data_IF_039030513806
#
_entry.id   IF_039030513806
#
_cell.length_a   1.000
_cell.length_b   1.000
_cell.length_c   1.000
_cell.angle_alpha   90.00
_cell.angle_beta   90.00
_cell.angle_gamma   90.00
#
_symmetry.space_group_name_H-M   'P 1'
#
loop_
_entity.id
_entity.type
_entity.pdbx_description
1 polymer ?
#
# COMPACT_ATOMS: atom_id res chain seq x y z
N UNK A 1 20.78 54.25 32.26
CA UNK A 1 21.75 53.65 33.14
C UNK A 1 21.76 52.56 32.40
N UNK A 2 22.65 51.94 31.78
CA UNK A 2 23.14 50.87 31.30
C UNK A 2 23.80 49.79 32.23
N UNK A 3 23.78 47.91 32.77
CA UNK A 3 24.54 47.42 33.11
C UNK A 3 25.15 46.37 32.08
N UNK A 4 26.15 46.83 31.18
CA UNK A 4 28.05 45.81 30.55
C UNK A 4 27.49 44.53 31.58
N UNK A 5 27.82 43.80 31.66
CA UNK A 5 28.42 42.35 32.02
C UNK A 5 29.33 41.66 31.19
N UNK A 6 30.72 41.72 31.31
CA UNK A 6 31.60 40.97 30.96
C UNK A 6 31.32 38.92 30.94
N UNK A 7 32.41 38.55 30.03
CA UNK A 7 32.49 37.33 29.83
C UNK A 7 33.93 37.31 30.16
N UNK A 8 34.61 36.02 30.95
CA UNK A 8 35.46 35.64 31.39
C UNK A 8 35.77 34.39 30.66
N UNK A 9 36.79 34.82 29.51
CA UNK A 9 37.97 33.88 28.59
C UNK A 9 38.91 32.74 30.22
N UNK A 10 38.97 31.72 29.68
CA UNK A 10 40.09 31.12 30.88
C UNK A 10 39.99 29.79 29.66
N UNK A 11 41.14 29.78 29.02
CA UNK A 11 42.25 28.12 28.63
C UNK A 11 42.95 27.88 29.32
N UNK A 12 42.81 26.54 29.89
CA UNK A 12 44.31 25.50 29.63
C UNK A 12 43.86 24.44 30.13
N UNK A 13 45.10 23.44 30.12
CA UNK A 13 44.41 21.74 29.54
C UNK A 13 45.11 21.25 30.62
N UNK A 14 44.99 19.71 30.48
CA UNK A 14 45.33 18.04 31.06
C UNK A 14 45.16 17.72 32.23
N UNK A 15 44.27 16.97 32.79
CA UNK A 15 45.12 15.41 33.13
C UNK A 15 44.02 14.36 32.45
N UNK A 16 44.52 13.39 32.24
CA UNK A 16 43.06 12.37 32.19
C UNK A 16 43.43 11.59 33.83
N UNK A 17 42.02 10.84 33.67
CA UNK A 17 41.58 9.95 34.43
C UNK A 17 40.67 8.78 33.55
N UNK A 18 41.48 7.99 33.49
CA UNK A 18 40.95 6.94 32.83
C UNK A 18 39.80 5.75 33.74
N UNK A 19 38.30 5.84 33.65
CA UNK A 19 37.93 4.61 34.02
C UNK A 19 37.17 4.00 32.83
N UNK A 20 37.82 2.56 32.68
CA UNK A 20 37.35 1.47 32.27
C UNK A 20 36.16 1.13 32.79
N UNK A 21 35.22 1.89 32.31
CA UNK A 21 33.36 0.87 32.19
C UNK A 21 33.56 -0.03 31.61
N UNK A 22 34.01 -1.48 31.46
CA UNK A 22 33.44 -2.21 30.78
C UNK A 22 31.91 -3.09 31.10
N UNK A 23 31.50 -1.93 30.00
CA UNK A 23 29.67 -2.84 30.36
C UNK A 23 29.45 -3.88 29.09
N UNK A 24 29.53 -5.01 29.43
CA UNK A 24 29.36 -5.94 28.76
C UNK A 24 27.89 -5.96 28.76
N UNK A 25 27.00 -5.38 28.08
CA UNK A 25 25.81 -5.47 27.62
C UNK A 25 25.57 -5.43 26.20
N UNK A 26 25.06 -7.35 26.66
CA UNK A 26 24.03 -8.42 25.79
C UNK A 26 24.04 -7.35 24.83
N UNK A 27 23.74 -6.83 23.63
CA UNK A 27 23.34 -5.96 22.59
C UNK A 27 21.72 -7.08 22.27
N UNK A 28 20.89 -6.75 23.00
CA UNK A 28 19.76 -6.75 22.66
C UNK A 28 19.32 -5.75 21.29
N UNK A 29 19.77 -6.68 19.99
CA UNK A 29 19.43 -6.25 18.87
C UNK A 29 17.74 -5.80 18.82
N UNK A 30 18.08 -4.39 19.13
CA UNK A 30 16.84 -4.20 18.88
C UNK A 30 16.55 -3.95 17.32
N UNK A 31 15.54 -4.87 16.53
CA UNK A 31 15.16 -5.80 15.58
C UNK A 31 15.12 -4.28 14.42
N UNK A 32 15.90 -3.50 14.02
CA UNK A 32 15.83 -2.28 13.13
C UNK A 32 14.41 -2.46 12.79
N UNK A 33 13.74 -1.20 13.11
CA UNK A 33 12.35 -0.81 12.70
C UNK A 33 11.97 -1.18 10.86
N UNK A 34 11.70 -2.00 10.66
CA UNK A 34 11.70 -1.97 8.77
C UNK A 34 10.96 -0.59 8.57
N UNK A 35 11.49 -0.42 7.40
CA UNK A 35 10.69 1.14 6.56
C UNK A 35 9.64 0.90 6.60
N UNK A 36 8.79 1.93 6.11
CA UNK A 36 7.30 2.24 5.97
C UNK A 36 7.39 1.44 4.48
N UNK A 37 6.42 0.50 3.57
CA UNK A 37 6.21 -0.28 2.22
C UNK A 37 6.02 1.51 1.24
N UNK A 38 7.09 1.17 0.70
CA UNK A 38 6.55 2.37 -0.88
C UNK A 38 6.04 1.72 -1.82
N UNK A 39 6.24 2.42 -2.68
CA UNK A 39 5.39 1.62 -4.30
C UNK A 39 6.63 1.01 -4.85
N UNK A 40 7.74 1.85 -4.48
CA UNK A 40 9.42 1.48 -5.05
C UNK A 40 9.45 0.46 -4.18
N UNK A 41 9.74 0.27 -3.03
CA UNK A 41 9.78 -1.05 -2.31
C UNK A 41 9.06 -1.40 -1.40
N UNK A 42 7.49 -2.57 -1.92
CA UNK A 42 6.46 -2.81 -1.18
C UNK A 42 6.93 -4.06 -0.44
N UNK A 43 7.97 -4.73 -0.58
CA UNK A 43 8.39 -5.83 0.27
C UNK A 43 9.56 -5.33 1.68
N UNK A 44 9.63 -3.96 1.65
CA UNK A 44 10.72 -3.68 2.83
C UNK A 44 12.00 -4.30 2.50
N UNK A 45 12.34 -4.86 1.44
CA UNK A 45 13.59 -5.68 1.50
C UNK A 45 14.68 -4.16 1.19
N UNK A 46 15.91 -4.47 2.10
CA UNK A 46 17.42 -4.15 1.89
C UNK A 46 17.89 -5.03 1.64
N UNK A 47 18.25 -4.61 -0.25
CA UNK A 47 18.82 -5.21 -1.03
C UNK A 47 19.82 -6.26 -0.15
N UNK A 48 18.91 -7.77 -0.78
CA UNK A 48 19.86 -9.31 -0.22
C UNK A 48 20.20 -9.97 -1.38
N UNK A 49 21.11 -9.67 -1.55
CA UNK A 49 22.07 -10.76 -2.99
C UNK A 49 22.09 -11.98 -3.14
N UNK A 50 21.09 -12.73 -2.47
CA UNK A 50 20.87 -13.88 -2.23
C UNK A 50 19.49 -14.75 -1.94
N UNK A 51 18.41 -14.06 -2.72
CA UNK A 51 16.92 -14.68 -2.50
C UNK A 51 17.10 -15.69 -3.17
N UNK A 52 16.39 -17.16 -2.30
CA UNK A 52 16.10 -18.31 -2.65
C UNK A 52 14.30 -17.76 -3.11
N UNK A 53 13.93 -17.80 -4.32
CA UNK A 53 12.28 -17.49 -4.30
C UNK A 53 11.55 -19.28 -4.28
N UNK A 54 10.59 -19.07 -3.57
CA UNK A 54 9.77 -20.03 -3.81
C UNK A 54 9.14 -20.63 -5.02
N UNK A 55 8.87 -21.94 -4.89
CA UNK A 55 8.16 -22.39 -6.72
C UNK A 55 7.06 -21.16 -6.93
N UNK A 56 6.99 -21.31 -8.45
CA UNK A 56 5.88 -20.49 -9.29
C UNK A 56 4.29 -20.50 -8.54
N UNK A 57 3.62 -21.76 -8.26
CA UNK A 57 2.60 -22.53 -7.57
C UNK A 57 2.38 -22.15 -6.57
N UNK A 58 3.17 -22.02 -5.64
CA UNK A 58 3.33 -21.52 -4.54
C UNK A 58 3.24 -19.99 -4.06
N UNK A 59 4.06 -19.32 -4.84
CA UNK A 59 3.85 -18.06 -5.09
C UNK A 59 2.57 -17.78 -5.58
N UNK A 60 1.85 -18.26 -6.63
CA UNK A 60 0.57 -17.76 -6.95
C UNK A 60 -0.02 -18.65 -5.73
N UNK A 61 -0.34 -19.45 -5.35
CA UNK A 61 -1.58 -19.17 -4.24
C UNK A 61 -1.07 -18.30 -2.98
N UNK A 62 0.03 -18.25 -2.35
CA UNK A 62 0.02 -16.93 -2.06
C UNK A 62 -0.56 -15.43 -2.05
N UNK A 63 -0.26 -15.38 -3.61
CA UNK A 63 -0.94 -13.75 -4.53
C UNK A 63 -2.55 -13.98 -4.37
N UNK A 64 -3.05 -15.06 -4.60
CA UNK A 64 -4.35 -15.31 -4.58
C UNK A 64 -4.89 -15.39 -3.10
N UNK A 65 -3.91 -15.88 -1.45
CA UNK A 65 -4.88 -15.53 -0.74
C UNK A 65 -4.57 -13.66 -0.33
N UNK A 66 -3.45 -12.98 -0.93
CA UNK A 66 -3.13 -11.37 -0.80
C UNK A 66 -5.02 -10.94 -1.55
N UNK A 67 -4.86 -11.64 -2.43
CA UNK A 67 -6.12 -11.09 -3.24
C UNK A 67 -7.45 -11.17 -2.74
N UNK A 68 -7.72 -12.05 -1.86
CA UNK A 68 -8.79 -12.37 -0.93
C UNK A 68 -8.74 -11.60 0.35
N UNK A 69 -7.20 -11.19 0.62
CA UNK A 69 -7.46 -10.19 2.16
C UNK A 69 -7.24 -8.80 1.93
N UNK A 70 -6.99 -8.55 0.22
CA UNK A 70 -7.67 -7.17 -0.31
C UNK A 70 -9.11 -6.99 0.13
N UNK A 71 -9.72 -8.00 -0.88
CA UNK A 71 -11.69 -8.36 -0.94
C UNK A 71 -12.25 -7.93 -0.15
N UNK A 72 -11.33 -8.46 1.22
CA UNK A 72 -12.36 -8.77 2.65
C UNK A 72 -11.87 -7.02 3.42
N UNK A 73 -10.80 -6.82 3.22
CA UNK A 73 -10.79 -5.12 3.41
C UNK A 73 -11.33 -4.28 2.96
N UNK A 74 -11.64 -4.25 1.64
CA UNK A 74 -12.81 -3.53 0.47
C UNK A 74 -14.14 -3.82 1.13
N UNK A 75 -14.45 -4.93 1.58
CA UNK A 75 -15.58 -5.24 1.87
C UNK A 75 -16.30 -4.37 3.56
N UNK A 76 -14.85 -4.65 4.29
CA UNK A 76 -14.99 -3.78 5.79
C UNK A 76 -14.80 -2.31 5.48
N UNK A 77 -14.54 -1.58 4.64
CA UNK A 77 -14.69 -0.43 4.34
C UNK A 77 -15.94 0.18 4.00
N UNK A 78 -16.53 -0.71 2.78
CA UNK A 78 -18.09 -0.58 2.42
C UNK A 78 -18.68 -0.17 3.38
N UNK A 79 -18.83 -1.51 4.32
CA UNK A 79 -19.30 -1.76 5.62
C UNK A 79 -19.79 -0.71 6.87
N UNK A 80 -18.17 -0.35 6.68
CA UNK A 80 -18.09 1.03 7.72
C UNK A 80 -18.59 2.21 7.17
N UNK A 81 -18.86 2.76 5.68
CA UNK A 81 -19.33 3.66 5.11
C UNK A 81 -20.88 3.60 5.42
N UNK A 82 -21.57 2.47 5.17
CA UNK A 82 -22.98 2.33 5.51
C UNK A 82 -23.71 2.24 7.14
N UNK A 83 -22.50 2.62 7.99
CA UNK A 83 -22.64 2.82 9.42
C UNK A 83 -23.53 3.92 9.43
N UNK A 84 -24.15 4.76 10.76
CA UNK A 84 -24.60 5.66 11.20
C UNK A 84 -23.50 6.82 11.12
N UNK A 85 -23.72 7.80 10.37
CA UNK A 85 -22.80 9.45 10.65
C UNK A 85 -21.80 9.35 9.13
N UNK A 86 -22.03 8.37 8.08
CA UNK A 86 -21.60 8.16 7.09
C UNK A 86 -22.72 8.23 5.53
N UNK A 87 -22.58 7.57 4.65
CA UNK A 87 -23.52 7.22 3.85
C UNK A 87 -24.95 6.94 4.04
N UNK A 88 -25.98 7.60 3.63
CA UNK A 88 -26.88 7.23 3.87
C UNK A 88 -27.87 6.07 2.81
N UNK A 89 -28.98 5.67 2.94
CA UNK A 89 -29.34 4.40 2.61
C UNK A 89 -30.14 5.47 0.59
N UNK A 90 -30.29 6.50 0.28
CA UNK A 90 -30.04 7.18 -1.04
C UNK A 90 -28.86 7.52 -1.47
N UNK A 91 -27.83 7.79 -1.09
CA UNK A 91 -26.71 7.90 -1.52
C UNK A 91 -25.93 6.34 -2.50
N UNK A 92 -26.38 5.21 -1.45
CA UNK A 92 -25.97 4.01 -1.78
C UNK A 92 -26.16 3.71 -2.77
N UNK A 93 -27.60 3.42 -3.52
CA UNK A 93 -28.29 3.32 -4.92
C UNK A 93 -27.72 4.28 -6.00
N UNK A 94 -27.47 5.37 -5.91
CA UNK A 94 -26.87 6.24 -6.92
C UNK A 94 -24.94 6.02 -6.93
N UNK A 95 -24.80 5.51 -5.57
CA UNK A 95 -23.02 5.00 -6.66
C UNK A 95 -22.99 3.81 -6.75
N UNK A 96 -24.19 2.70 -6.70
CA UNK A 96 -24.57 1.28 -7.29
C UNK A 96 -25.07 1.29 -8.71
N UNK A 97 -24.88 2.57 -9.47
CA UNK A 97 -24.89 1.74 -11.03
C UNK A 97 -23.72 1.03 -11.57
N UNK A 98 -23.92 -0.17 -12.22
CA UNK A 98 -22.86 -0.50 -13.25
C UNK A 98 -22.02 0.04 -14.25
N UNK A 99 -22.19 1.59 -14.23
CA UNK A 99 -21.37 2.50 -14.76
C UNK A 99 -21.11 3.22 -13.74
N UNK A 100 -21.25 3.33 -12.50
CA UNK A 100 -20.55 4.35 -11.72
C UNK A 100 -19.30 3.94 -11.09
N UNK A 101 -17.91 4.28 -11.76
CA UNK A 101 -16.60 4.10 -11.75
C UNK A 101 -16.05 5.30 -11.02
N UNK A 102 -14.79 5.37 -10.14
CA UNK A 102 -13.55 6.17 -9.99
C UNK A 102 -12.57 6.88 -11.07
N UNK A 103 -13.14 7.76 -11.44
CA UNK A 103 -11.70 7.91 -12.72
C UNK A 103 -10.68 8.15 -12.23
N UNK A 104 -10.02 6.84 -13.24
CA UNK A 104 -8.43 7.33 -13.19
C UNK A 104 -8.12 5.77 -12.58
N UNK A 105 -9.45 4.67 -11.84
CA UNK A 105 -9.22 3.88 -11.39
C UNK A 105 -8.97 2.75 -12.21
N UNK A 106 -8.11 1.95 -12.13
CA UNK A 106 -8.30 0.39 -13.27
C UNK A 106 -9.66 -0.02 -12.91
N UNK A 107 -9.81 -0.73 -13.62
CA UNK A 107 -11.11 -1.76 -12.98
C UNK A 107 -10.92 -3.09 -13.87
N UNK A 108 -10.27 -3.42 -15.13
CA UNK A 108 -9.99 -4.29 -15.90
C UNK A 108 -11.13 -5.39 -16.39
N UNK A 109 -12.09 -4.88 -16.67
CA UNK A 109 -13.08 -5.36 -17.29
C UNK A 109 -12.98 -6.40 -18.59
N UNK A 110 -12.29 -6.11 -19.00
CA UNK A 110 -11.74 -7.66 -20.39
C UNK A 110 -10.90 -8.85 -20.36
N UNK A 111 -11.21 -10.00 -20.23
CA UNK A 111 -10.61 -10.54 -20.00
C UNK A 111 -8.54 -10.73 -20.53
N UNK A 112 -8.09 -10.94 -20.14
CA UNK A 112 -6.89 -11.12 -20.51
C UNK A 112 -5.97 -12.28 -20.65
N UNK A 113 -6.78 -13.39 -21.19
CA UNK A 113 -6.40 -14.25 -21.63
C UNK A 113 -4.68 -15.10 -21.06
N UNK A 114 -4.84 -15.10 -19.68
CA UNK A 114 -3.84 -15.19 -19.12
C UNK A 114 -2.92 -16.94 -19.42
N UNK A 115 -1.91 -16.68 -20.22
CA UNK A 115 -0.67 -17.94 -19.79
C UNK A 115 0.46 -17.61 -19.90
N UNK A 116 1.23 -18.30 -20.04
CA UNK A 116 2.78 -18.63 -19.31
C UNK A 116 3.44 -17.94 -19.92
N UNK A 117 3.30 -17.84 -21.66
CA UNK A 117 3.94 -16.43 -22.38
C UNK A 117 3.54 -15.06 -21.81
N UNK A 118 2.57 -14.71 -21.64
CA UNK A 118 2.13 -13.24 -20.97
C UNK A 118 1.99 -12.97 -19.93
N UNK A 119 2.91 -13.91 -18.93
CA UNK A 119 2.68 -13.57 -17.46
C UNK A 119 3.30 -12.72 -17.16
N UNK A 120 4.82 -12.58 -17.89
CA UNK A 120 5.58 -11.13 -16.92
C UNK A 120 4.33 -9.63 -17.43
N UNK A 121 4.06 -9.77 -18.75
CA UNK A 121 3.39 -8.58 -19.01
C UNK A 121 2.28 -7.85 -18.14
N UNK A 122 1.65 -9.33 -17.93
CA UNK A 122 0.21 -9.35 -17.15
C UNK A 122 0.48 -8.80 -15.40
N UNK A 123 1.77 -9.43 -14.77
CA UNK A 123 2.01 -9.09 -14.01
C UNK A 123 2.80 -7.41 -13.70
N UNK A 124 3.63 -7.19 -14.62
CA UNK A 124 4.06 -5.89 -14.84
C UNK A 124 2.84 -4.74 -14.38
N UNK A 125 1.97 -5.20 -15.58
CA UNK A 125 0.28 -4.36 -15.24
C UNK A 125 -0.47 -4.66 -14.07
N UNK A 126 -0.68 -5.82 -13.40
CA UNK A 126 -1.06 -5.69 -12.39
C UNK A 126 -0.24 -5.04 -11.15
N UNK A 127 0.91 -4.89 -10.97
CA UNK A 127 1.98 -4.27 -10.37
C UNK A 127 1.63 -2.73 -10.84
N UNK A 128 1.59 -2.20 -11.64
CA UNK A 128 1.02 -0.66 -11.93
C UNK A 128 -0.01 -0.68 -11.44
N UNK A 129 -1.35 -1.28 -11.46
CA UNK A 129 -2.61 -0.92 -10.99
C UNK A 129 -3.13 -1.35 -9.69
N UNK A 130 -2.34 -1.98 -8.97
CA UNK A 130 -2.12 -2.31 -7.28
C UNK A 130 -1.58 -0.81 -6.87
N UNK A 131 -0.58 -0.26 -7.64
CA UNK A 131 0.24 1.20 -7.07
C UNK A 131 -1.26 2.18 -7.14
N UNK A 132 -1.50 2.22 -8.53
CA UNK A 132 -2.83 3.30 -8.96
C UNK A 132 -3.69 3.45 -7.72
N UNK A 133 -4.19 2.05 -7.34
CA UNK A 133 -5.16 1.87 -6.36
C UNK A 133 -4.59 2.04 -4.23
N UNK A 134 -3.08 1.98 -4.27
CA UNK A 134 -2.59 2.67 -3.27
C UNK A 134 -1.92 4.21 -3.41
N UNK A 135 -2.14 4.76 -4.39
CA UNK A 135 -2.00 6.34 -4.00
C UNK A 135 -3.74 6.93 -3.81
N UNK A 136 -5.06 5.86 -4.41
CA UNK A 136 -5.56 6.58 -4.22
C UNK A 136 -6.02 6.07 -2.67
N UNK A 137 -5.70 5.27 -1.73
CA UNK A 137 -6.12 4.91 -0.59
C UNK A 137 -5.16 5.67 0.39
N UNK A 138 -3.63 5.92 -0.45
CA UNK A 138 -2.82 6.63 0.43
C UNK A 138 -3.52 8.42 0.79
N UNK A 139 -4.12 9.21 -0.45
CA UNK A 139 -4.97 10.28 -0.19
C UNK A 139 -6.10 9.85 0.53
N UNK A 140 -6.71 9.11 0.56
CA UNK A 140 -8.03 8.98 1.86
C UNK A 140 -7.47 9.00 3.10
N UNK A 141 -6.36 8.11 3.05
CA UNK A 141 -5.64 8.13 4.58
C UNK A 141 -5.34 9.69 5.13
N UNK A 142 -4.62 10.13 4.33
CA UNK A 142 -4.18 11.79 4.49
C UNK A 142 -5.32 12.37 4.79
N UNK A 143 -6.63 12.67 4.37
CA UNK A 143 -7.95 13.22 4.35
C UNK A 143 -8.45 12.62 6.23
N UNK A 144 -8.24 11.54 6.21
CA UNK A 144 -8.91 10.90 7.18
C UNK A 144 -8.25 11.36 8.51
N UNK A 145 -7.15 12.42 8.67
CA UNK A 145 -6.29 12.47 9.45
C UNK A 145 -6.27 14.37 9.18
N UNK A 146 -6.47 14.17 8.34
CA UNK A 146 -6.51 16.15 8.49
C UNK A 146 -7.97 16.53 8.40
N UNK A 147 -9.12 16.40 7.97
CA UNK A 147 -10.46 16.00 7.52
C UNK A 147 -11.51 15.33 8.64
N UNK A 148 -11.45 13.90 8.43
CA UNK A 148 -12.32 13.08 9.35
C UNK A 148 -11.95 12.67 10.55
N UNK A 149 -10.85 13.52 11.16
CA UNK A 149 -10.60 13.52 12.96
C UNK A 149 -10.02 11.45 13.08
N UNK A 150 -9.55 10.97 11.85
CA UNK A 150 -9.48 9.44 11.83
C UNK A 150 -10.84 8.44 11.62
N UNK A 151 -11.79 8.79 11.47
CA UNK A 151 -12.91 8.04 11.43
C UNK A 151 -13.08 6.32 11.01
N UNK A 152 -12.33 6.78 9.65
CA UNK A 152 -12.16 5.45 9.08
C UNK A 152 -11.08 5.05 8.51
N UNK A 153 -9.76 5.38 9.27
CA UNK A 153 -8.73 5.30 9.61
C UNK A 153 -7.82 4.07 9.52
N UNK A 154 -8.61 3.10 10.87
CA UNK A 154 -8.30 1.75 10.75
C UNK A 154 -8.72 0.67 9.26
N UNK A 155 -9.89 0.98 8.96
CA UNK A 155 -10.60 -0.03 7.68
C UNK A 155 -9.93 0.95 6.49
N UNK A 156 -9.53 1.88 5.91
CA UNK A 156 -8.66 2.35 5.29
C UNK A 156 -7.35 1.79 5.14
N UNK A 157 -6.63 1.82 6.36
CA UNK A 157 -5.13 1.72 6.64
C UNK A 157 -4.84 -0.08 6.17
N UNK A 158 -5.86 -0.71 6.79
CA UNK A 158 -5.91 -1.89 6.60
C UNK A 158 -5.90 -2.51 5.41
N UNK A 159 -6.61 -1.50 4.13
CA UNK A 159 -6.70 -1.69 3.03
C UNK A 159 -4.97 -1.42 2.17
N UNK A 160 -5.01 -0.43 2.76
CA UNK A 160 -3.78 -0.24 2.42
C UNK A 160 -2.38 -1.12 2.82
N UNK A 161 -2.19 -1.36 3.82
CA UNK A 161 -1.59 -2.48 4.44
C UNK A 161 -2.02 -4.15 3.54
N UNK A 162 -2.42 -4.27 3.18
CA UNK A 162 -3.24 -5.61 2.39
C UNK A 162 -2.56 -5.22 0.69
N UNK A 163 -3.16 -4.14 0.26
CA UNK A 163 -2.60 -3.64 -1.13
C UNK A 163 -0.96 -3.82 -0.96
N UNK A 164 -0.30 -3.38 -0.11
CA UNK A 164 1.13 -3.73 -0.14
C UNK A 164 1.83 -4.68 -0.26
N UNK A 165 1.28 -5.68 0.53
CA UNK A 165 1.18 -7.33 0.82
C UNK A 165 0.83 -7.31 -0.64
N UNK A 166 -0.24 -7.16 -1.10
CA UNK A 166 -0.52 -8.06 -2.48
C UNK A 166 0.68 -7.61 -3.54
N UNK A 167 1.02 -6.57 -3.57
CA UNK A 167 1.64 -5.84 -4.02
C UNK A 167 3.48 -6.47 -4.51
N UNK A 168 3.47 -6.71 -2.88
CA UNK A 168 4.82 -7.41 -2.54
C UNK A 168 4.75 -8.63 -3.30
N UNK A 169 3.91 -9.53 -3.30
CA UNK A 169 3.86 -10.94 -4.02
C UNK A 169 3.77 -10.60 -5.74
N UNK A 170 3.08 -9.56 -6.17
CA UNK A 170 3.30 -9.27 -7.40
C UNK A 170 4.91 -9.10 -7.91
N UNK A 171 5.57 -8.31 -6.79
CA UNK A 171 7.14 -8.06 -7.00
C UNK A 171 7.58 -9.38 -6.83
N UNK A 172 7.35 -10.18 -6.30
CA UNK A 172 8.36 -11.55 -5.55
C UNK A 172 8.24 -12.01 -6.98
N UNK A 173 6.95 -12.29 -7.71
CA UNK A 173 6.76 -13.19 -9.00
C UNK A 173 7.50 -12.60 -10.12
N UNK A 174 7.56 -11.08 -10.01
CA UNK A 174 8.38 -10.29 -10.95
C UNK A 174 9.51 -10.50 -11.04
N UNK A 175 10.44 -10.34 -9.54
CA UNK A 175 11.60 -10.93 -9.90
C UNK A 175 12.00 -12.43 -10.13
N UNK A 176 11.32 -13.26 -9.49
CA UNK A 176 11.34 -14.85 -9.85
C UNK A 176 11.27 -14.96 -11.39
N UNK A 177 10.79 -14.04 -12.13
CA UNK A 177 11.02 -13.95 -13.68
C UNK A 177 11.99 -13.12 -14.23
N UNK A 178 13.20 -12.75 -13.23
CA UNK A 178 14.02 -11.71 -13.46
C UNK A 178 13.76 -10.44 -14.18
N UNK A 179 12.44 -9.97 -14.06
CA UNK A 179 12.02 -8.70 -14.66
C UNK A 179 11.98 -7.93 -13.51
N UNK A 180 12.37 -6.90 -13.51
CA UNK A 180 12.30 -5.51 -13.44
C UNK A 180 11.28 -4.27 -13.08
N UNK A 181 10.57 -3.90 -11.84
CA UNK A 181 9.85 -2.89 -12.36
C UNK A 181 10.61 -1.08 -12.39
N UNK A 182 10.50 -0.54 -13.49
CA UNK A 182 11.48 0.37 -14.17
C UNK A 182 10.65 1.62 -14.00
N UNK A 183 9.08 2.02 -13.57
CA UNK A 183 8.05 2.84 -14.04
C UNK A 183 7.33 2.56 -12.80
N UNK A 184 7.43 3.77 -11.92
CA UNK A 184 6.81 3.79 -10.74
C UNK A 184 5.45 4.57 -10.64
N UNK A 185 3.89 4.23 -9.94
CA UNK A 185 3.43 5.16 -10.31
C UNK A 185 3.43 6.53 -8.81
N UNK A 186 2.86 7.37 -9.04
CA UNK A 186 3.02 8.78 -7.97
C UNK A 186 1.65 9.59 -7.66
N UNK A 187 1.29 10.39 -7.27
CA UNK A 187 0.52 10.80 -6.44
C UNK A 187 -0.40 11.72 -7.91
N UNK A 188 0.08 12.03 -9.01
CA UNK A 188 -0.05 12.27 -10.57
C UNK A 188 -1.55 11.46 -11.22
N UNK A 189 -1.24 10.00 -10.93
CA UNK A 189 -2.24 8.88 -11.48
C UNK A 189 -3.70 9.38 -10.62
N UNK A 190 -3.96 9.94 -9.92
CA UNK A 190 -5.52 10.53 -9.18
C UNK A 190 -5.73 11.65 -9.35
N UNK A 191 -6.43 11.96 -10.65
CA UNK A 191 -7.26 13.12 -10.67
C UNK A 191 -6.86 14.44 -10.36
N UNK A 192 -6.60 15.82 -9.93
CA UNK A 192 -7.10 16.80 -8.58
C UNK A 192 -8.19 17.22 -7.92
N UNK A 193 -9.32 16.83 -8.97
CA UNK A 193 -10.60 17.56 -8.48
C UNK A 193 -11.08 15.78 -7.42
N UNK A 194 -10.41 14.60 -7.53
CA UNK A 194 -11.10 13.75 -6.61
C UNK A 194 -9.70 13.96 -5.14
N UNK A 195 -8.59 14.60 -5.32
CA UNK A 195 -7.94 15.06 -3.79
C UNK A 195 -8.44 16.34 -3.08
N UNK A 196 -8.23 15.97 -1.96
CA UNK A 196 -8.35 16.85 -0.61
C UNK A 196 -10.07 17.61 -0.91
N UNK A 197 -10.69 16.55 -1.15
CA UNK A 197 -12.12 16.95 -1.08
C UNK A 197 -12.74 17.70 0.23
N UNK A 198 -13.22 18.80 0.63
CA UNK A 198 -13.38 19.44 1.82
C UNK A 198 -14.81 18.91 2.29
N UNK A 199 -15.99 18.62 1.18
CA UNK A 199 -17.19 17.98 1.68
C UNK A 199 -16.89 16.51 2.28
N UNK A 200 -17.28 16.29 3.46
CA UNK A 200 -17.12 14.54 3.92
C UNK A 200 -18.08 13.90 3.15
N UNK A 201 -19.15 13.81 3.14
CA UNK A 201 -19.98 13.27 2.20
C UNK A 201 -19.87 12.72 1.05
N UNK A 202 -19.41 13.74 0.28
CA UNK A 202 -18.67 13.37 -1.17
C UNK A 202 -16.80 12.65 -0.89
N UNK A 203 -16.22 13.04 0.05
CA UNK A 203 -15.37 11.93 0.39
C UNK A 203 -15.06 10.17 0.50
N UNK A 204 -16.66 9.99 1.54
CA UNK A 204 -17.60 8.91 1.93
C UNK A 204 -17.63 8.23 0.58
N UNK A 205 -18.25 8.94 -0.32
CA UNK A 205 -18.86 8.38 -1.51
C UNK A 205 -17.71 7.97 -2.74
N UNK A 206 -16.88 8.76 -2.59
CA UNK A 206 -15.19 8.74 -3.33
C UNK A 206 -14.91 7.40 -2.68
N UNK A 207 -14.73 6.89 -1.43
CA UNK A 207 -13.91 5.55 -0.74
C UNK A 207 -15.02 4.57 -0.52
N UNK A 208 -16.13 4.63 -1.02
CA UNK A 208 -16.97 3.93 -1.32
C UNK A 208 -16.77 2.90 -2.69
N UNK A 209 -16.87 4.53 -3.55
CA UNK A 209 -16.37 3.40 -4.88
C UNK A 209 -15.10 3.23 -5.17
N UNK A 210 -13.77 3.27 -4.57
CA UNK A 210 -12.57 2.60 -4.42
C UNK A 210 -12.80 1.97 -4.32
N UNK A 211 -13.42 0.91 -3.00
CA UNK A 211 -13.46 -0.25 -2.33
C UNK A 211 -14.59 -1.12 -3.32
N UNK A 212 -15.67 -0.35 -3.76
CA UNK A 212 -16.26 -1.19 -4.72
C UNK A 212 -15.49 -1.62 -5.95
N UNK A 213 -14.75 -0.66 -6.44
CA UNK A 213 -13.93 -0.58 -7.83
C UNK A 213 -12.40 -1.52 -7.80
N UNK A 214 -11.89 -1.82 -6.53
CA UNK A 214 -11.30 -2.22 -5.71
C UNK A 214 -11.54 -4.00 -5.97
N UNK A 215 -12.96 -4.41 -5.42
CA UNK A 215 -13.72 -5.53 -5.54
C UNK A 215 -13.66 -6.30 -6.49
N UNK A 216 -13.93 -5.32 -7.76
CA UNK A 216 -14.35 -5.59 -9.26
C UNK A 216 -12.57 -5.73 -10.14
N UNK A 217 -11.79 -5.14 -9.50
CA UNK A 217 -10.49 -5.50 -10.03
C UNK A 217 -9.80 -6.82 -9.67
N UNK A 218 -9.96 -6.89 -8.72
CA UNK A 218 -9.75 -8.24 -7.76
C UNK A 218 -10.00 -9.55 -8.09
N UNK A 219 -11.96 -9.48 -8.45
CA UNK A 219 -11.96 -10.25 -9.15
C UNK A 219 -11.18 -11.01 -10.11
N UNK A 220 -10.71 -10.31 -11.20
CA UNK A 220 -10.31 -10.24 -12.21
C UNK A 220 -8.71 -10.91 -11.90
N UNK A 221 -8.06 -9.93 -11.24
CA UNK A 221 -6.77 -10.04 -11.05
C UNK A 221 -6.52 -11.89 -10.25
N UNK A 222 -7.59 -11.87 -9.59
CA UNK A 222 -7.81 -13.50 -8.80
C UNK A 222 -7.86 -14.85 -9.69
N UNK A 223 -9.16 -14.55 -11.34
CA UNK A 223 -8.86 -15.25 -11.57
C UNK A 223 -7.92 -15.63 -13.08
N UNK A 224 -6.94 -14.71 -12.95
CA UNK A 224 -5.61 -14.43 -13.48
C UNK A 224 -4.58 -15.16 -12.65
N UNK A 225 -4.62 -14.96 -11.71
CA UNK A 225 -3.26 -15.74 -10.71
C UNK A 225 -4.00 -17.46 -10.66
N UNK A 226 -4.93 -18.17 -10.50
CA UNK A 226 -5.78 -19.22 -11.05
C UNK A 226 -5.65 -19.67 -11.58
N UNK A 227 -5.36 -19.40 -13.08
CA UNK A 227 -5.61 -19.10 -14.43
C UNK A 227 -3.50 -19.74 -14.61
N UNK A 228 -2.60 -18.83 -14.13
CA UNK A 228 -1.50 -19.41 -13.95
C UNK A 228 -0.84 -20.03 -13.49
N UNK A 229 -1.62 -20.31 -11.99
CA UNK A 229 -1.46 -21.84 -11.10
C UNK A 229 -2.11 -23.00 -11.93
N UNK A 230 -3.21 -22.96 -12.51
CA UNK A 230 -3.77 -23.94 -13.02
C UNK A 230 -2.52 -24.76 -14.29
N UNK A 231 -2.06 -23.42 -14.93
CA UNK A 231 -0.94 -24.01 -16.39
C UNK A 231 0.30 -24.65 -15.35
N UNK A 232 0.76 -24.17 -14.53
CA UNK A 232 1.94 -24.68 -14.03
C UNK A 232 1.94 -26.01 -13.59
N UNK A 233 0.48 -26.61 -13.24
CA UNK A 233 0.13 -28.13 -12.88
C UNK A 233 -0.05 -29.16 -13.57
N UNK A 234 0.01 -28.60 -15.25
CA UNK A 234 -0.59 -29.31 -15.99
C UNK A 234 1.45 -29.88 -16.70
#
# INVERSE_FOLDING_TARGET
>A
MKPTLNFPVSSSRSLTVTVMAALLLNGLAMGAVLPKATIDNPCRTIDTVNQVFPPLDSQFNEAINEVNAVKVSAEQLITALQGDGFLTSDDIPALNPTFSHLPGLPLRLENDNPNLDNMVNILLQDYHDISVYIVYVKQALQEQVALDMGLLSNEISQLETNLFSLMCKVYTLLKTKETSVTSYVDASAMPEYLKNIEDATTRYMRNYLLAKDAKIFLNHLGMNYASFLNALQV
#
